data_IF_571486138507
#
_entry.id   IF_571486138507
#
_cell.length_a   1.000
_cell.length_b   1.000
_cell.length_c   1.000
_cell.angle_alpha   90.00
_cell.angle_beta   90.00
_cell.angle_gamma   90.00
#
_symmetry.space_group_name_H-M   'P 1'
#
loop_
_entity.id
_entity.type
_entity.pdbx_description
1 polymer ?
#
# COMPACT_ATOMS: atom_id res chain seq x y z
N UNK A 1 -7.77 14.49 -12.12
CA UNK A 1 -7.76 13.15 -12.00
C UNK A 1 -7.48 12.03 -11.18
N UNK A 2 -8.14 11.00 -9.62
CA UNK A 2 -7.72 10.38 -8.67
C UNK A 2 -6.62 9.03 -10.03
N UNK A 3 -5.73 8.44 -9.35
CA UNK A 3 -5.47 6.99 -9.53
C UNK A 3 -6.25 5.99 -9.44
N UNK A 4 -6.33 5.26 -10.11
CA UNK A 4 -7.20 3.89 -10.19
C UNK A 4 -6.87 3.24 -8.98
N UNK A 5 -7.14 2.53 -7.79
CA UNK A 5 -7.01 1.74 -6.74
C UNK A 5 -7.44 0.68 -6.58
N UNK A 6 -6.76 -0.42 -6.76
CA UNK A 6 -6.37 -1.86 -7.10
C UNK A 6 -6.10 -2.41 -5.77
N UNK A 7 -6.71 -3.86 -5.32
CA UNK A 7 -5.67 -4.33 -4.15
C UNK A 7 -5.67 -6.02 -4.42
N UNK A 8 -4.53 -6.34 -4.39
CA UNK A 8 -4.19 -7.71 -4.39
C UNK A 8 -5.40 -8.62 -3.20
N UNK A 9 -5.23 -9.98 -3.76
CA UNK A 9 -6.46 -11.43 -3.05
C UNK A 9 -6.38 -10.98 -1.57
N UNK A 10 -5.05 -10.64 -1.12
CA UNK A 10 -4.63 -10.72 0.31
C UNK A 10 -4.94 -9.51 1.18
N UNK A 11 -4.78 -8.69 0.08
CA UNK A 11 -5.10 -7.04 0.55
C UNK A 11 -5.93 -7.12 0.84
N UNK A 12 -7.36 -7.16 0.01
CA UNK A 12 -8.93 -7.58 0.26
C UNK A 12 -8.93 -8.23 1.65
N UNK A 13 -8.58 -9.02 1.82
CA UNK A 13 -8.76 -10.15 2.88
C UNK A 13 -8.43 -9.22 4.40
N UNK A 14 -7.22 -8.53 4.10
CA UNK A 14 -6.66 -7.74 5.52
C UNK A 14 -7.74 -6.48 5.81
N UNK A 15 -8.11 -5.60 4.49
CA UNK A 15 -9.24 -4.89 4.62
C UNK A 15 -10.62 -5.63 5.34
N UNK A 16 -11.00 -6.68 5.20
CA UNK A 16 -12.09 -7.63 5.58
C UNK A 16 -11.85 -7.95 7.08
N UNK A 17 -10.76 -8.36 7.74
CA UNK A 17 -10.43 -8.74 9.02
C UNK A 17 -10.10 -7.73 9.61
N UNK A 18 -10.62 -6.08 9.30
CA UNK A 18 -10.43 -4.84 10.31
C UNK A 18 -11.76 -4.57 10.80
N UNK A 19 -12.08 -3.84 11.88
CA UNK A 19 -13.24 -3.39 12.39
C UNK A 19 -13.81 -2.68 11.13
N UNK A 20 -14.71 -2.29 10.60
CA UNK A 20 -15.94 -1.37 10.25
C UNK A 20 -15.41 0.09 10.12
N UNK A 21 -15.39 0.53 11.79
CA UNK A 21 -14.75 1.83 12.28
C UNK A 21 -13.69 2.12 11.17
N UNK A 22 -12.74 1.71 11.62
CA UNK A 22 -11.35 1.63 11.18
C UNK A 22 -11.53 1.49 9.73
N UNK A 23 -12.21 0.57 8.86
CA UNK A 23 -12.01 0.51 7.71
C UNK A 23 -12.67 1.38 7.14
N UNK A 24 -13.71 2.06 7.39
CA UNK A 24 -13.72 3.15 6.54
C UNK A 24 -12.08 4.42 6.79
N UNK A 25 -11.93 4.64 7.81
CA UNK A 25 -10.68 5.59 7.98
C UNK A 25 -9.68 5.38 7.04
N UNK A 26 -9.43 3.92 6.67
CA UNK A 26 -8.64 3.35 5.85
C UNK A 26 -8.82 3.64 4.47
N UNK A 27 -9.98 2.97 3.93
CA UNK A 27 -10.38 3.49 3.10
C UNK A 27 -10.24 4.79 2.42
N UNK A 28 -10.69 6.01 3.31
CA UNK A 28 -10.63 7.68 2.98
C UNK A 28 -9.06 7.93 2.87
N UNK A 29 -8.42 7.50 3.84
CA UNK A 29 -6.90 7.70 3.45
C UNK A 29 -6.13 7.03 2.06
N UNK A 30 -6.61 6.12 1.78
CA UNK A 30 -6.48 5.75 0.50
C UNK A 30 -6.92 6.24 -0.26
N UNK A 31 -8.17 6.42 -0.74
CA UNK A 31 -8.82 7.76 -1.88
C UNK A 31 -7.98 8.82 -1.26
N UNK A 32 -7.95 9.60 -0.31
CA UNK A 32 -6.71 10.50 -0.01
C UNK A 32 -5.19 10.59 -0.74
N UNK A 33 -4.50 9.86 -0.74
CA UNK A 33 -3.53 9.46 -1.24
C UNK A 33 -3.49 9.08 -2.94
N UNK A 34 -4.80 8.15 -3.33
CA UNK A 34 -4.81 8.03 -4.90
C UNK A 34 -5.02 9.15 -5.54
N UNK A 35 -4.77 10.25 -5.28
CA UNK A 35 -5.06 11.51 -5.76
C UNK A 35 -4.09 12.38 -6.39
N UNK A 36 -3.04 11.86 -5.36
CA UNK A 36 -1.62 11.70 -5.88
C UNK A 36 -0.22 10.94 -5.18
N UNK A 37 -0.83 9.51 -5.76
CA UNK A 37 0.27 8.40 -4.74
C UNK A 37 1.76 8.37 -4.74
N UNK A 38 2.29 9.47 -5.99
CA UNK A 38 3.86 10.09 -5.95
C UNK A 38 4.32 9.90 -4.80
N UNK A 39 6.03 10.02 -5.05
CA UNK A 39 6.67 10.36 -3.31
C UNK A 39 6.33 11.98 -3.57
N UNK A 40 6.61 12.62 -2.06
CA UNK A 40 6.63 14.11 -2.17
C UNK A 40 7.76 15.13 -3.34
N UNK A 41 8.82 14.65 -3.65
CA UNK A 41 9.73 14.97 -4.48
C UNK A 41 8.82 14.72 -6.12
N UNK A 42 8.04 14.25 -6.27
CA UNK A 42 6.81 14.30 -7.32
C UNK A 42 5.59 15.46 -7.11
N UNK A 43 5.71 15.89 -5.99
CA UNK A 43 4.22 16.54 -5.51
C UNK A 43 3.62 15.60 -4.98
N UNK A 44 3.43 14.37 -4.62
CA UNK A 44 2.27 13.19 -4.25
C UNK A 44 2.63 13.17 -2.78
N UNK A 45 1.59 12.62 -2.10
CA UNK A 45 1.01 12.14 -0.74
C UNK A 45 1.86 10.79 -0.39
N UNK A 46 2.92 9.85 -1.09
CA UNK A 46 3.60 8.69 -1.04
C UNK A 46 4.65 8.93 -0.27
N UNK A 47 4.50 8.41 0.39
CA UNK A 47 6.21 7.77 1.17
C UNK A 47 6.89 6.34 1.23
N UNK A 48 8.04 7.01 0.02
CA UNK A 48 8.82 6.05 -0.40
C UNK A 48 9.14 4.95 0.49
N UNK A 49 9.22 3.63 0.48
CA UNK A 49 10.10 2.74 1.24
C UNK A 49 11.25 2.68 0.64
N UNK A 50 12.36 1.58 0.79
CA UNK A 50 13.75 1.57 0.68
C UNK A 50 13.84 0.15 1.07
N UNK A 51 15.49 -0.03 1.85
CA UNK A 51 15.80 -1.26 2.19
C UNK A 51 15.31 -1.00 3.92
N UNK A 52 14.62 -1.81 4.45
CA UNK A 52 14.19 -1.78 5.83
C UNK A 52 13.97 -2.97 6.39
N UNK A 53 14.69 -2.84 7.70
CA UNK A 53 15.20 -4.43 8.59
C UNK A 53 15.66 -5.85 7.79
N UNK A 54 16.61 -5.70 7.21
CA UNK A 54 16.60 -6.31 5.62
C UNK A 54 16.12 -6.78 5.00
N UNK A 55 15.19 -5.79 4.57
CA UNK A 55 14.17 -6.50 3.24
C UNK A 55 14.13 -4.91 2.30
N UNK A 56 14.40 -5.31 1.06
CA UNK A 56 14.09 -4.25 -0.24
C UNK A 56 13.36 -4.21 -0.10
N UNK A 57 12.38 -3.05 -0.14
CA UNK A 57 11.14 -2.82 -0.51
C UNK A 57 10.89 -1.47 -1.51
N UNK A 58 12.35 -1.20 -2.31
CA UNK A 58 12.38 0.13 -3.14
C UNK A 58 11.80 0.16 -3.96
N UNK A 59 10.92 0.99 -4.64
CA UNK A 59 9.59 1.47 -4.96
C UNK A 59 8.19 1.19 -4.89
N UNK A 60 8.09 0.46 -3.30
CA UNK A 60 6.74 0.30 -2.30
C UNK A 60 7.07 1.67 -2.03
N UNK A 61 5.77 1.77 -1.79
CA UNK A 61 5.25 3.80 -0.45
C UNK A 61 4.29 2.78 0.35
N UNK A 62 4.27 3.84 2.07
CA UNK A 62 3.31 3.76 3.18
C UNK A 62 2.56 4.38 2.92
N UNK A 63 1.34 4.43 3.80
CA UNK A 63 0.40 5.37 4.59
C UNK A 63 0.49 5.09 6.09
N UNK A 64 0.64 5.89 6.81
CA UNK A 64 0.40 5.58 8.22
C UNK A 64 -0.42 6.44 8.89
N UNK A 65 -1.57 5.63 9.45
CA UNK A 65 -2.88 6.20 10.17
C UNK A 65 -2.07 5.92 11.35
N UNK A 66 -1.73 7.31 12.20
CA UNK A 66 -1.58 7.49 13.60
C UNK A 66 -2.06 6.97 14.79
N UNK A 67 -3.52 7.27 14.53
CA UNK A 67 -4.55 7.43 15.32
C UNK A 67 -5.11 5.88 15.69
N UNK A 68 -5.16 5.33 14.64
CA UNK A 68 -5.66 3.60 14.52
C UNK A 68 -4.36 2.54 14.31
N UNK A 69 -3.34 2.95 14.62
CA UNK A 69 -1.95 2.07 14.59
C UNK A 69 -2.38 1.49 13.31
N UNK A 70 -2.62 1.81 12.33
CA UNK A 70 -2.35 1.07 11.12
C UNK A 70 -1.28 1.10 9.67
N UNK A 71 -0.59 0.42 9.36
CA UNK A 71 0.06 0.82 8.18
C UNK A 71 -0.71 0.26 6.55
N UNK A 72 -0.90 0.99 5.51
CA UNK A 72 -1.03 0.09 4.20
C UNK A 72 0.39 0.51 3.66
N UNK A 73 0.39 -0.33 2.56
CA UNK A 73 1.76 -0.56 1.98
C UNK A 73 1.32 -0.56 0.51
N UNK A 74 1.95 0.04 -0.73
CA UNK A 74 1.49 -0.42 -1.75
C UNK A 74 2.30 0.08 -2.92
N UNK A 75 2.05 -0.41 -4.19
CA UNK A 75 2.86 -0.05 -5.39
C UNK A 75 2.17 0.74 -6.86
N UNK A 76 2.79 1.24 -7.35
CA UNK A 76 2.33 2.16 -8.64
C UNK A 76 2.66 1.36 -10.22
N UNK A 77 1.22 0.89 -10.67
CA UNK A 77 1.39 1.18 -12.02
C UNK A 77 1.76 2.29 -12.69
N UNK A 78 2.95 3.16 -13.14
CA UNK A 78 2.71 4.75 -13.81
C UNK A 78 1.93 5.11 -14.51
N UNK A 79 2.39 3.73 -15.94
CA UNK A 79 1.69 3.98 -17.24
C UNK A 79 0.01 4.01 -16.99
N UNK A 80 0.12 3.18 -16.15
CA UNK A 80 -1.67 3.21 -16.33
C UNK A 80 -2.48 4.38 -15.10
N UNK A 81 -1.63 4.75 -13.93
CA UNK A 81 -2.08 5.62 -12.91
C UNK A 81 -3.16 4.63 -11.91
N UNK A 82 -1.95 3.39 -11.77
CA UNK A 82 -3.02 2.57 -10.86
C UNK A 82 -2.14 2.35 -9.57
N UNK A 83 -2.53 2.72 -8.35
CA UNK A 83 -2.34 2.30 -7.42
C UNK A 83 -2.94 0.78 -6.79
N UNK A 84 -1.65 -0.28 -6.91
CA UNK A 84 -1.86 -1.43 -5.40
C UNK A 84 -1.57 -1.22 -4.55
N UNK A 85 -2.78 -1.66 -4.14
CA UNK A 85 -2.60 -2.22 -2.26
C UNK A 85 -2.18 -3.13 -2.12
N UNK A 86 -0.89 -3.53 -1.58
CA UNK A 86 0.10 -4.88 -1.07
C UNK A 86 -0.25 -5.21 0.29
N UNK A 87 -0.56 -4.28 1.27
CA UNK A 87 -0.52 -4.71 2.51
C UNK A 87 -1.62 -3.91 3.26
N UNK A 88 -2.59 -4.07 4.18
CA UNK A 88 -3.21 -3.32 5.48
C UNK A 88 -2.94 -4.20 6.37
N UNK A 89 -1.82 -3.38 7.39
CA UNK A 89 -1.61 -4.66 8.95
C UNK A 89 -1.14 -3.40 9.81
N UNK A 90 -1.56 -3.69 11.42
CA UNK A 90 -1.08 -3.13 12.40
C UNK A 90 0.34 -2.87 12.48
N UNK A 91 0.70 -1.97 12.91
CA UNK A 91 1.94 -1.64 13.20
C UNK A 91 2.99 -2.05 13.90
N UNK A 92 2.67 -3.69 15.09
CA UNK A 92 3.37 -3.89 15.52
C UNK A 92 4.25 -4.39 14.64
N UNK A 93 6.15 -4.29 15.57
CA UNK A 93 6.71 -5.61 15.04
C UNK A 93 7.53 -5.78 14.14
N UNK A 94 6.67 -4.96 12.68
CA UNK A 94 7.24 -4.92 11.82
C UNK A 94 6.71 -5.60 10.49
N UNK A 95 5.73 -6.66 11.16
CA UNK A 95 5.34 -7.12 10.70
C UNK A 95 4.34 -7.27 8.85
N UNK A 96 4.05 -6.20 9.11
CA UNK A 96 3.67 -5.13 7.61
C UNK A 96 4.90 -4.87 6.57
N UNK A 97 6.13 -5.08 6.74
CA UNK A 97 6.84 -5.43 5.90
C UNK A 97 7.35 -6.68 5.65
N UNK A 98 7.36 -7.13 6.57
CA UNK A 98 7.75 -8.54 6.19
C UNK A 98 6.70 -9.41 5.37
N UNK A 99 4.91 -9.36 5.64
CA UNK A 99 4.41 -9.21 4.79
C UNK A 99 4.37 -8.75 3.31
N UNK A 100 4.69 -7.43 3.66
CA UNK A 100 4.95 -6.56 1.96
C UNK A 100 6.53 -7.82 1.48
N UNK A 101 7.42 -7.84 1.88
CA UNK A 101 8.31 -8.55 1.53
C UNK A 101 7.95 -9.73 0.63
N UNK A 102 7.35 -10.87 1.87
CA UNK A 102 6.70 -12.34 1.43
C UNK A 102 5.58 -12.03 0.00
N UNK A 103 4.59 -11.03 0.01
CA UNK A 103 4.10 -10.38 -1.28
C UNK A 103 5.07 -9.95 -2.68
N UNK A 104 6.24 -9.04 -2.12
CA UNK A 104 7.11 -9.27 -3.60
C UNK A 104 7.09 -10.34 -4.19
N UNK A 105 7.94 -11.13 -3.40
CA UNK A 105 8.54 -13.01 -3.62
C UNK A 105 7.35 -13.18 -4.22
N UNK A 106 5.59 -12.99 -3.71
CA UNK A 106 5.47 -14.35 -4.69
C UNK A 106 4.70 -13.62 -5.97
N UNK A 107 4.20 -12.13 -6.53
CA UNK A 107 4.07 -11.66 -6.97
C UNK A 107 4.88 -10.65 -8.69
N UNK A 108 5.88 -10.68 -7.57
CA UNK A 108 7.31 -10.21 -8.69
C UNK A 108 6.86 -8.88 -9.04
N UNK A 109 7.04 -9.20 -10.79
CA UNK A 109 7.02 -7.32 -11.20
C UNK A 109 5.53 -7.04 -10.96
N UNK A 110 4.07 -8.46 -11.39
CA UNK A 110 2.81 -7.60 -11.66
C UNK A 110 2.34 -6.81 -10.62
N UNK A 111 3.03 -6.52 -9.06
CA UNK A 111 2.57 -5.26 -8.30
C UNK A 111 2.96 -4.26 -8.86
N UNK A 112 3.97 -4.22 -10.17
CA UNK A 112 4.28 -2.48 -10.76
C UNK A 112 3.41 -2.78 -12.13
N UNK A 113 2.45 -3.63 -12.17
CA UNK A 113 1.25 -3.37 -13.59
C UNK A 113 0.11 -3.77 -13.36
N UNK A 114 -0.67 -2.88 -14.18
CA UNK A 114 -2.16 -2.94 -14.10
C UNK A 114 -3.02 -4.25 -14.04
N UNK A 115 -2.44 -5.15 -13.47
CA UNK A 115 -2.75 -6.90 -13.36
C UNK A 115 -4.11 -7.23 -12.60
N UNK A 116 -4.19 -6.42 -11.69
CA UNK A 116 -5.31 -6.92 -10.57
C UNK A 116 -6.57 -6.23 -10.35
N UNK A 117 -7.79 -7.11 -9.96
CA UNK A 117 -8.91 -6.70 -10.23
C UNK A 117 -9.30 -6.00 -8.82
#
# INVERSE_FOLDING_TARGET
MCWKVKFIKEAKKDLKNIDGSIRRMVLAGIYKVSRNPLPRSEGGYGKPLGHVKGKDLTNFFKIKYKNINIRVVYTLAREHKVMNIIVIEGRNDGKCYEIANKRKNKYGEDLFKDSFS
#
